data_IF_004609753313
#
_entry.id   IF_004609753313
#
_cell.length_a   1.000
_cell.length_b   1.000
_cell.length_c   1.000
_cell.angle_alpha   90.00
_cell.angle_beta   90.00
_cell.angle_gamma   90.00
#
_symmetry.space_group_name_H-M   'P 1'
#
loop_
_entity.id
_entity.type
_entity.pdbx_description
1 polymer ?
#
# COMPACT_ATOMS: atom_id res chain seq x y z
N UNK A 1 -26.15 5.97 4.21
CA UNK A 1 -25.63 7.36 4.12
C UNK A 1 -25.75 7.26 2.54
N UNK A 2 -26.86 8.44 1.68
CA UNK A 2 -25.84 8.22 0.30
C UNK A 2 -24.68 8.72 -0.02
N UNK A 3 -23.70 8.14 -0.45
CA UNK A 3 -22.56 8.25 -0.24
C UNK A 3 -22.04 9.51 -1.60
N UNK A 4 -23.16 9.20 -2.02
CA UNK A 4 -23.16 10.81 -3.62
C UNK A 4 -23.40 12.33 -2.95
N UNK A 5 -24.17 12.61 -1.87
CA UNK A 5 -23.58 13.80 -1.51
C UNK A 5 -22.72 13.63 -0.03
N UNK A 6 -21.89 14.49 -0.64
CA UNK A 6 -20.82 14.48 0.07
C UNK A 6 -20.10 15.58 0.04
N UNK A 7 -19.05 16.09 0.78
CA UNK A 7 -18.58 17.50 0.91
C UNK A 7 -16.95 16.84 1.28
N UNK A 8 -15.87 17.51 0.91
CA UNK A 8 -14.35 17.53 1.42
C UNK A 8 -13.90 18.97 1.48
N UNK A 9 -13.70 18.79 3.13
CA UNK A 9 -13.17 19.82 3.75
C UNK A 9 -11.67 19.74 4.22
N UNK A 10 -11.13 20.55 4.21
CA UNK A 10 -9.75 21.44 5.13
C UNK A 10 -10.24 21.67 6.54
N UNK A 11 -9.66 20.74 7.35
CA UNK A 11 -10.36 21.28 8.64
C UNK A 11 -8.47 21.66 9.65
N UNK A 12 -8.40 22.62 9.95
CA UNK A 12 -7.56 23.16 11.05
C UNK A 12 -7.16 22.10 12.34
N UNK A 13 -6.26 21.19 12.48
CA UNK A 13 -6.55 20.82 13.84
C UNK A 13 -6.00 21.07 15.08
N UNK A 14 -5.81 22.13 14.79
CA UNK A 14 -6.24 23.18 16.08
C UNK A 14 -7.95 24.18 16.24
N UNK A 15 -8.89 23.71 15.26
CA UNK A 15 -10.05 24.01 15.40
C UNK A 15 -10.83 23.66 16.87
N UNK A 16 -11.55 24.70 17.28
CA UNK A 16 -12.36 24.36 18.83
C UNK A 16 -13.34 23.04 18.59
N UNK A 17 -13.63 21.96 19.54
CA UNK A 17 -13.93 20.98 19.50
C UNK A 17 -13.18 19.61 19.13
N UNK A 18 -12.48 19.94 18.32
CA UNK A 18 -11.32 18.95 17.78
C UNK A 18 -10.37 18.40 18.98
N UNK A 19 -10.31 16.78 19.63
CA UNK A 19 -9.72 16.39 20.43
C UNK A 19 -8.62 15.55 19.40
N UNK A 20 -7.06 15.11 20.02
CA UNK A 20 -6.43 13.90 19.39
C UNK A 20 -6.67 12.87 20.43
N UNK A 21 -6.34 11.72 20.05
CA UNK A 21 -6.36 10.27 21.28
C UNK A 21 -4.70 10.05 20.89
N UNK A 22 -4.52 9.16 21.46
CA UNK A 22 -3.36 8.73 21.10
C UNK A 22 -2.54 8.24 20.30
N UNK A 23 -1.51 7.88 19.42
CA UNK A 23 -1.21 6.79 19.21
C UNK A 23 -0.92 5.65 19.33
N UNK A 24 -1.92 5.02 18.01
CA UNK A 24 -1.76 3.37 18.24
C UNK A 24 -0.40 2.77 18.21
N UNK A 25 -0.12 2.20 19.48
CA UNK A 25 0.92 0.74 18.84
C UNK A 25 0.59 -0.26 18.35
N UNK A 26 1.26 -0.04 17.13
CA UNK A 26 1.15 -0.78 15.74
C UNK A 26 1.92 -1.99 15.81
N UNK A 27 1.77 -3.30 14.97
CA UNK A 27 2.73 -4.01 14.22
C UNK A 27 3.53 -3.76 13.61
N UNK A 28 3.36 -2.93 12.35
CA UNK A 28 3.72 -2.47 11.25
C UNK A 28 3.94 -0.81 10.60
N UNK A 29 4.49 -0.50 10.40
CA UNK A 29 4.48 1.23 9.90
C UNK A 29 4.87 2.19 11.26
N UNK A 30 5.65 1.72 12.34
CA UNK A 30 5.18 2.64 13.08
C UNK A 30 5.85 3.61 13.38
N UNK A 31 6.78 4.32 12.46
CA UNK A 31 6.76 5.54 12.02
C UNK A 31 5.61 6.56 11.64
N UNK A 32 4.61 6.04 11.00
CA UNK A 32 3.34 6.65 10.85
C UNK A 32 2.58 6.93 12.15
N UNK A 33 2.58 7.85 12.33
CA UNK A 33 1.59 7.99 13.34
C UNK A 33 -0.10 8.07 13.11
N UNK A 34 -0.72 7.06 13.59
CA UNK A 34 -2.17 7.16 13.39
C UNK A 34 -2.76 7.08 15.03
N UNK A 35 -3.96 7.82 15.05
CA UNK A 35 -4.59 7.65 16.31
C UNK A 35 -6.01 8.01 16.16
N UNK A 36 -7.00 8.09 17.21
CA UNK A 36 -8.86 8.77 16.99
C UNK A 36 -8.62 10.50 17.06
N UNK A 37 -9.28 10.70 16.12
CA UNK A 37 -9.78 12.11 16.24
C UNK A 37 -10.91 12.03 16.55
N UNK A 38 -11.30 13.03 17.46
CA UNK A 38 -13.20 13.70 17.94
C UNK A 38 -12.99 14.90 17.54
N UNK A 39 -14.64 14.94 16.65
CA UNK A 39 -15.37 16.06 16.34
C UNK A 39 -16.44 16.19 17.33
N UNK A 40 -16.25 17.66 17.75
CA UNK A 40 -17.59 17.48 19.17
C UNK A 40 -18.09 19.12 18.20
N UNK A 41 -18.90 19.21 17.99
CA UNK A 41 -19.76 20.24 17.56
C UNK A 41 -18.57 21.01 16.51
N UNK A 42 -17.97 20.64 15.73
CA UNK A 42 -16.72 21.88 14.99
C UNK A 42 -17.49 22.45 14.05
N UNK A 43 -17.63 23.83 14.10
CA UNK A 43 -17.98 24.85 13.15
C UNK A 43 -16.89 25.26 12.33
N UNK A 44 -17.00 24.93 10.71
CA UNK A 44 -16.13 25.03 9.76
C UNK A 44 -16.40 26.58 8.49
N UNK A 45 -15.89 27.74 8.15
CA UNK A 45 -16.84 28.35 7.02
C UNK A 45 -16.92 27.94 5.94
N UNK A 46 -17.44 28.27 4.83
CA UNK A 46 -17.21 27.89 3.79
C UNK A 46 -15.86 27.73 2.83
N UNK A 47 -15.00 29.01 3.66
CA UNK A 47 -13.18 28.75 3.33
C UNK A 47 -12.67 27.55 3.43
N UNK A 48 -12.82 26.62 4.75
CA UNK A 48 -12.88 25.50 4.73
C UNK A 48 -13.28 23.96 3.73
N UNK A 49 -13.66 24.30 2.81
CA UNK A 49 -14.74 23.54 1.88
C UNK A 49 -14.20 23.26 0.40
N UNK A 50 -12.91 22.36 0.32
CA UNK A 50 -12.74 22.29 -0.60
C UNK A 50 -13.55 21.87 -2.19
N UNK A 51 -14.79 20.46 -1.70
CA UNK A 51 -15.22 20.29 -2.60
C UNK A 51 -16.93 20.16 -1.87
N UNK A 52 -18.06 20.72 -2.85
CA UNK A 52 -19.14 20.62 -2.24
C UNK A 52 -19.86 19.48 -2.82
N UNK A 53 -21.07 19.04 -2.26
CA UNK A 53 -22.19 18.18 -3.23
C UNK A 53 -21.58 17.83 -4.18
N UNK A 54 -21.78 18.65 -5.26
CA UNK A 54 -21.60 18.56 -6.83
C UNK A 54 -20.56 18.17 -7.56
N UNK A 55 -19.27 18.49 -6.60
CA UNK A 55 -17.60 18.25 -6.92
C UNK A 55 -17.48 17.38 -6.08
N UNK A 56 -17.83 16.27 -4.73
CA UNK A 56 -17.77 15.68 -4.11
C UNK A 56 -17.21 13.80 -4.37
N UNK A 57 -18.09 13.70 -5.79
CA UNK A 57 -17.58 12.36 -6.47
C UNK A 57 -16.23 12.43 -7.52
N UNK A 58 -16.06 13.39 -8.33
CA UNK A 58 -15.07 13.92 -9.02
C UNK A 58 -13.70 14.27 -7.77
N UNK A 59 -13.72 14.60 -6.69
CA UNK A 59 -12.70 14.80 -5.86
C UNK A 59 -12.42 13.69 -5.30
N UNK A 60 -13.59 12.72 -4.69
CA UNK A 60 -12.96 11.36 -4.20
C UNK A 60 -12.60 10.33 -5.55
N UNK A 61 -12.58 10.41 -6.33
CA UNK A 61 -12.58 9.65 -7.72
C UNK A 61 -11.06 9.76 -8.18
N UNK A 62 -10.69 10.82 -8.07
CA UNK A 62 -8.95 12.01 -8.15
C UNK A 62 -8.18 11.32 -6.79
N UNK A 63 -8.91 11.75 -5.47
CA UNK A 63 -7.88 11.09 -4.67
C UNK A 63 -8.10 9.80 -4.36
N UNK A 64 -8.61 9.02 -4.93
CA UNK A 64 -8.49 7.21 -4.67
C UNK A 64 -7.28 7.01 -6.11
N UNK A 65 -7.92 7.40 -6.32
CA UNK A 65 -7.03 7.06 -8.03
C UNK A 65 -5.73 7.36 -7.91
N UNK A 66 -5.35 8.43 -7.25
CA UNK A 66 -3.90 8.69 -7.37
C UNK A 66 -3.39 8.37 -5.93
N UNK A 67 -4.05 8.32 -4.67
CA UNK A 67 -3.86 7.04 -3.37
C UNK A 67 -2.89 5.45 -4.19
N UNK A 68 -3.96 5.36 -4.20
CA UNK A 68 -3.78 3.86 -4.81
C UNK A 68 -2.66 3.58 -6.01
N UNK A 69 -2.92 4.89 -6.84
CA UNK A 69 -1.57 4.88 -7.31
C UNK A 69 -0.02 4.81 -7.12
N UNK A 70 -0.66 5.80 -5.97
CA UNK A 70 1.19 6.12 -4.95
C UNK A 70 1.19 5.28 -3.94
N UNK A 71 0.28 4.21 -3.29
CA UNK A 71 0.71 3.18 -3.05
C UNK A 71 0.72 1.68 -3.46
N UNK A 72 0.90 1.77 -4.74
CA UNK A 72 1.48 0.81 -5.85
C UNK A 72 2.62 1.01 -5.69
N UNK A 73 3.15 2.25 -5.97
CA UNK A 73 4.91 2.53 -6.00
C UNK A 73 5.57 2.55 -4.54
N UNK A 74 5.11 3.04 -3.50
CA UNK A 74 5.57 2.56 -2.27
C UNK A 74 5.53 1.38 -1.74
N UNK A 75 4.77 0.37 -2.48
CA UNK A 75 4.97 -1.26 -1.88
C UNK A 75 5.56 -1.93 -3.08
N UNK A 76 5.40 -1.66 -3.84
CA UNK A 76 6.46 -2.13 -4.78
C UNK A 76 8.25 -1.94 -4.63
N UNK A 77 8.80 -0.48 -3.79
CA UNK A 77 9.46 -0.68 -2.98
C UNK A 77 10.00 -1.80 -1.85
N UNK A 78 9.08 -1.46 -0.95
CA UNK A 78 8.85 -2.93 -0.19
C UNK A 78 9.29 -3.66 -0.78
N UNK A 79 8.27 -4.70 -1.59
CA UNK A 79 9.06 -5.58 -2.40
C UNK A 79 10.37 -5.75 -2.84
N UNK A 80 10.79 -4.74 -3.39
CA UNK A 80 12.27 -4.60 -4.04
C UNK A 80 13.24 -4.55 -2.62
N UNK A 81 12.76 -4.18 -1.78
CA UNK A 81 14.06 -4.40 -0.59
C UNK A 81 13.57 -5.64 0.12
N UNK A 82 12.80 -6.25 0.17
CA UNK A 82 12.24 -7.37 0.74
C UNK A 82 13.34 -8.65 -0.50
N UNK A 83 13.18 -8.56 -1.65
CA UNK A 83 13.87 -9.15 -2.46
C UNK A 83 15.64 -9.20 -2.46
N UNK A 84 15.84 -7.88 -2.34
CA UNK A 84 17.52 -7.09 -2.22
C UNK A 84 18.54 -7.98 -1.17
N UNK A 85 16.97 -8.12 0.40
CA UNK A 85 17.96 -8.51 1.63
C UNK A 85 18.12 -9.92 1.30
N UNK A 86 17.04 -11.01 0.46
CA UNK A 86 17.04 -12.04 -0.01
C UNK A 86 18.17 -12.79 -0.71
N UNK A 87 18.69 -12.23 -1.15
CA UNK A 87 19.32 -11.89 -2.42
C UNK A 87 20.68 -11.93 -2.22
N UNK A 88 21.33 -10.89 -1.13
CA UNK A 88 22.25 -10.43 -0.43
C UNK A 88 22.88 -11.62 0.71
N UNK A 89 21.59 -11.91 1.37
CA UNK A 89 21.82 -12.94 2.21
C UNK A 89 21.73 -14.68 1.56
N UNK A 90 21.92 -14.62 0.74
CA UNK A 90 21.78 -15.87 -0.05
C UNK A 90 23.04 -16.50 -0.55
N UNK A 91 23.80 -14.83 -0.74
CA UNK A 91 25.02 -15.19 -1.09
C UNK A 91 25.95 -14.87 -0.43
N UNK A 92 25.43 -14.67 0.86
CA UNK A 92 26.50 -14.48 2.17
C UNK A 92 26.86 -15.75 3.08
N UNK A 93 25.35 -16.66 3.18
CA UNK A 93 24.64 -17.84 4.26
C UNK A 93 25.00 -18.63 3.27
N UNK A 94 25.77 -19.70 4.07
CA UNK A 94 26.68 -21.40 3.79
C UNK A 94 25.89 -22.01 4.24
N UNK A 95 25.30 -23.18 3.84
CA UNK A 95 24.81 -23.94 4.09
C UNK A 95 24.83 -24.89 3.71
N UNK A 96 25.03 -26.71 4.26
CA UNK A 96 25.80 -27.98 3.14
C UNK A 96 27.55 -27.27 2.55
N UNK A 97 28.42 -26.39 3.02
CA UNK A 97 29.63 -26.25 2.36
C UNK A 97 29.40 -25.23 1.43
N UNK A 98 28.60 -24.60 1.20
CA UNK A 98 28.48 -23.72 0.18
C UNK A 98 27.28 -22.49 0.45
N UNK A 99 27.31 -21.44 -0.61
CA UNK A 99 26.43 -20.13 -0.38
C UNK A 99 25.04 -20.55 -0.91
N UNK A 100 24.26 -20.24 0.36
CA UNK A 100 23.00 -21.45 -0.36
C UNK A 100 22.21 -20.21 -1.22
N UNK A 101 22.79 -19.70 -2.11
CA UNK A 101 22.29 -19.81 -3.26
C UNK A 101 22.69 -20.50 -4.69
N UNK A 102 23.60 -20.88 -4.07
CA UNK A 102 23.75 -22.47 -4.92
C UNK A 102 23.21 -23.93 -5.29
N UNK A 103 21.92 -23.45 -4.01
CA UNK A 103 20.68 -24.30 -4.25
C UNK A 103 19.94 -24.31 -4.77
N UNK A 104 19.96 -25.55 -5.65
CA UNK A 104 18.34 -25.06 -6.78
C UNK A 104 17.31 -24.78 -6.11
N UNK A 105 16.93 -25.10 -5.16
CA UNK A 105 15.68 -24.56 -4.38
C UNK A 105 15.41 -22.86 -3.92
N UNK A 106 16.53 -22.16 -3.39
CA UNK A 106 16.78 -21.03 -3.59
C UNK A 106 16.69 -20.05 -4.49
N UNK A 107 17.70 -20.75 -5.63
CA UNK A 107 17.39 -20.14 -6.99
C UNK A 107 16.12 -20.05 -7.64
N UNK A 108 15.50 -21.32 -7.24
CA UNK A 108 14.29 -21.24 -7.85
C UNK A 108 13.30 -20.57 -6.87
N UNK A 109 13.33 -20.11 -5.51
CA UNK A 109 12.68 -18.98 -4.63
C UNK A 109 13.01 -17.00 -4.93
N UNK A 110 14.29 -17.75 -5.39
CA UNK A 110 14.40 -15.65 -5.69
C UNK A 110 14.45 -15.52 -6.97
N UNK A 111 13.94 -16.33 -8.30
CA UNK A 111 13.49 -16.22 -9.27
C UNK A 111 11.88 -15.64 -9.29
N UNK A 112 11.33 -16.48 -8.16
CA UNK A 112 9.71 -16.28 -8.23
C UNK A 112 9.52 -15.20 -7.23
N UNK A 113 10.25 -14.28 -6.50
CA UNK A 113 10.43 -12.89 -5.59
C UNK A 113 11.02 -12.18 -6.83
N UNK A 114 11.75 -12.33 -7.59
CA UNK A 114 12.05 -11.67 -8.98
C UNK A 114 10.80 -11.05 -10.18
N UNK A 115 10.05 -12.35 -10.16
CA UNK A 115 9.28 -12.14 -11.68
C UNK A 115 8.07 -11.30 -10.92
N UNK A 116 8.02 -11.69 -9.42
CA UNK A 116 7.00 -10.86 -9.22
C UNK A 116 7.05 -8.98 -9.14
N UNK A 117 7.95 -8.91 -8.21
CA UNK A 117 8.89 -7.61 -8.12
C UNK A 117 8.40 -6.77 -9.38
N UNK A 118 9.08 -7.51 -10.44
CA UNK A 118 9.44 -6.98 -11.57
C UNK A 118 7.83 -6.67 -12.16
N UNK A 119 6.86 -7.67 -12.30
CA UNK A 119 5.27 -7.57 -12.26
C UNK A 119 4.61 -6.32 -11.83
N UNK A 120 5.22 -5.95 -10.70
CA UNK A 120 3.99 -5.36 -9.89
C UNK A 120 4.89 -4.08 -10.42
N UNK A 121 6.55 -3.67 -10.28
CA UNK A 121 7.22 -2.64 -10.56
C UNK A 121 6.36 -2.03 -12.24
N UNK A 122 6.19 -3.00 -13.01
CA UNK A 122 5.74 -2.59 -14.42
C UNK A 122 4.68 -2.21 -14.51
N UNK A 123 3.23 -2.93 -13.90
CA UNK A 123 2.37 -2.10 -13.42
C UNK A 123 2.24 -0.80 -13.01
N UNK A 124 2.80 -0.34 -11.99
CA UNK A 124 2.45 0.33 -10.86
C UNK A 124 2.85 1.41 -12.04
N UNK A 125 4.48 1.24 -12.51
CA UNK A 125 5.11 2.96 -13.51
C UNK A 125 3.53 2.66 -14.44
N UNK A 126 3.13 1.93 -15.17
CA UNK A 126 2.50 2.21 -16.27
C UNK A 126 0.77 2.76 -15.43
N UNK A 127 0.42 2.64 -14.49
CA UNK A 127 -0.48 3.19 -14.14
C UNK A 127 -0.29 4.25 -13.94
N UNK A 128 0.74 4.76 -12.99
CA UNK A 128 1.48 6.10 -12.52
C UNK A 128 1.11 7.36 -13.45
N UNK A 129 2.36 6.92 -15.12
CA UNK A 129 2.44 7.34 -15.76
C UNK A 129 0.87 7.99 -16.59
N UNK A 130 0.43 6.91 -16.66
CA UNK A 130 -0.95 6.86 -17.47
C UNK A 130 -1.66 8.01 -17.04
N UNK A 131 -1.98 7.69 -15.38
CA UNK A 131 -3.26 8.54 -14.31
C UNK A 131 -2.75 9.95 -14.24
N UNK A 132 -0.45 10.33 -14.33
CA UNK A 132 -0.65 11.47 -14.61
C UNK A 132 -0.48 12.49 -15.97
N UNK A 133 -0.42 11.86 -16.78
CA UNK A 133 -0.80 12.38 -18.11
C UNK A 133 -1.96 12.49 -19.15
N UNK A 134 -2.97 11.92 -18.16
CA UNK A 134 -4.49 12.05 -18.85
C UNK A 134 -5.70 11.99 -17.74
N UNK A 135 -6.06 13.45 -18.16
CA UNK A 135 -7.23 13.65 -17.66
C UNK A 135 -8.27 12.74 -17.79
N UNK A 136 -8.37 12.04 -18.13
CA UNK A 136 -9.54 10.47 -17.76
C UNK A 136 -8.77 9.81 -17.28
N UNK A 137 -8.72 9.92 -16.01
CA UNK A 137 -7.89 8.62 -15.20
C UNK A 137 -8.75 7.95 -14.81
N UNK A 138 -7.84 6.77 -14.57
CA UNK A 138 -8.74 5.11 -14.57
C UNK A 138 -8.02 4.42 -13.09
N UNK A 139 -9.33 4.66 -12.00
CA UNK A 139 -9.32 4.65 -10.77
C UNK A 139 -8.71 3.11 -10.85
N UNK A 140 -9.87 2.38 -11.79
CA UNK A 140 -9.65 0.33 -11.51
C UNK A 140 -8.41 -0.05 -12.02
N UNK A 141 -7.71 0.40 -12.45
CA UNK A 141 -6.25 0.27 -13.16
C UNK A 141 -5.24 0.62 -11.63
N UNK A 142 -5.65 1.81 -10.81
CA UNK A 142 -4.41 1.73 -9.83
C UNK A 142 -5.15 1.37 -8.63
N UNK A 143 -6.17 0.62 -8.29
CA UNK A 143 -6.99 -0.09 -7.49
C UNK A 143 -6.10 -1.38 -7.66
N UNK A 144 -6.22 -2.22 -8.83
CA UNK A 144 -5.57 -3.30 -9.66
C UNK A 144 -3.76 -3.15 -9.31
N UNK A 145 -3.16 -1.87 -9.29
CA UNK A 145 -2.04 -1.99 -9.12
C UNK A 145 -1.61 -1.81 -7.58
N UNK A 146 -1.94 -0.90 -7.01
CA UNK A 146 -2.48 -0.86 -5.77
C UNK A 146 -2.31 -2.78 -4.74
N UNK A 147 -3.54 -3.09 -5.53
CA UNK A 147 -3.86 -4.73 -4.69
C UNK A 147 -2.73 -5.85 -5.40
N UNK A 148 -2.11 -5.50 -6.55
CA UNK A 148 -0.83 -6.25 -7.13
C UNK A 148 0.24 -6.18 -5.88
N UNK A 149 0.47 -4.63 -5.96
CA UNK A 149 2.00 -4.65 -5.44
C UNK A 149 2.30 -4.74 -3.78
N UNK A 150 0.78 -4.75 -3.17
CA UNK A 150 0.85 -4.72 -1.25
C UNK A 150 0.91 -6.23 -1.52
N UNK A 151 -0.18 -7.04 -2.11
CA UNK A 151 -0.12 -8.54 -2.22
C UNK A 151 1.73 -8.90 -2.54
N UNK A 152 2.40 -8.27 -3.63
CA UNK A 152 3.95 -8.71 -3.62
C UNK A 152 4.85 -8.39 -2.87
N UNK A 153 4.39 -7.37 -2.19
CA UNK A 153 5.20 -6.97 -1.00
C UNK A 153 5.25 -7.74 0.23
N UNK A 154 3.78 -7.94 0.61
CA UNK A 154 3.43 -9.21 1.58
C UNK A 154 4.26 -10.27 1.74
N UNK A 155 3.88 -11.20 0.34
CA UNK A 155 4.49 -12.63 -0.61
C UNK A 155 5.94 -12.18 -0.32
N UNK A 156 6.66 -11.54 -0.59
CA UNK A 156 8.48 -11.39 -0.80
C UNK A 156 8.90 -11.13 0.41
N UNK A 157 8.30 -10.28 0.93
CA UNK A 157 8.34 -10.39 2.54
C UNK A 157 8.25 -11.38 3.09
N UNK A 158 7.83 -11.93 3.26
CA UNK A 158 7.65 -13.44 3.88
C UNK A 158 8.52 -14.65 3.40
N UNK A 159 8.68 -14.53 2.06
CA UNK A 159 9.48 -15.40 1.36
C UNK A 159 10.90 -14.96 2.02
N UNK A 160 11.36 -13.78 1.96
CA UNK A 160 12.56 -12.92 2.18
C UNK A 160 12.77 -13.72 3.62
N UNK A 161 11.97 -13.10 4.52
CA UNK A 161 12.23 -13.58 6.23
C UNK A 161 12.20 -15.19 6.10
N UNK A 162 11.53 -16.19 5.49
CA UNK A 162 11.67 -17.62 5.32
C UNK A 162 13.21 -17.87 4.62
N UNK A 163 13.59 -17.55 3.94
CA UNK A 163 14.87 -17.79 3.39
C UNK A 163 16.55 -17.39 5.08
N UNK A 164 15.74 -15.88 5.13
CA UNK A 164 17.08 -15.92 6.34
C UNK A 164 16.81 -16.81 7.64
N UNK A 165 15.13 -17.76 7.71
CA UNK A 165 15.83 -19.00 8.75
C UNK A 165 15.64 -17.62 10.16
N UNK A 166 16.17 -18.40 11.09
CA UNK A 166 16.05 -18.40 12.11
C UNK A 166 16.27 -16.88 12.80
N UNK A 167 17.29 -16.00 11.85
CA UNK A 167 17.97 -14.90 11.40
C UNK A 167 16.88 -13.83 11.26
N UNK A 168 15.94 -14.32 9.96
CA UNK A 168 15.12 -13.62 10.05
C UNK A 168 13.82 -12.92 11.29
N UNK A 169 13.97 -13.55 12.39
CA UNK A 169 13.21 -13.14 13.16
C UNK A 169 13.65 -12.36 14.60
N UNK A 170 15.10 -11.92 14.38
CA UNK A 170 15.54 -10.76 15.31
C UNK A 170 15.87 -9.43 14.27
N UNK A 171 15.52 -8.71 15.38
CA UNK A 171 16.04 -7.38 14.85
C UNK A 171 17.02 -6.47 14.57
N UNK A 172 18.17 -7.26 14.23
CA UNK A 172 19.48 -6.70 13.81
C UNK A 172 19.13 -7.21 12.03
N UNK A 173 18.00 -8.01 11.53
CA UNK A 173 17.64 -8.36 10.14
C UNK A 173 16.70 -7.33 10.16
N UNK A 174 16.42 -6.45 8.72
CA UNK A 174 15.50 -5.26 8.49
C UNK A 174 14.45 -6.22 7.96
N UNK A 175 14.49 -7.39 7.45
CA UNK A 175 13.23 -8.16 7.22
C UNK A 175 12.13 -8.10 7.68
N UNK A 176 12.22 -8.79 8.86
CA UNK A 176 10.87 -8.44 9.77
C UNK A 176 10.15 -7.06 10.07
N UNK A 177 11.00 -6.14 9.95
CA UNK A 177 10.23 -5.01 9.60
C UNK A 177 9.57 -4.66 8.45
N UNK A 178 10.51 -5.25 7.39
CA UNK A 178 9.68 -4.97 5.99
C UNK A 178 8.34 -5.91 6.03
N UNK A 179 8.03 -7.17 6.88
CA UNK A 179 7.02 -8.11 6.46
C UNK A 179 5.78 -7.28 7.53
N UNK A 180 5.97 -6.48 8.55
CA UNK A 180 4.93 -5.82 9.34
C UNK A 180 4.81 -5.15 8.66
N UNK A 181 5.75 -4.20 8.47
CA UNK A 181 5.09 -2.98 7.50
C UNK A 181 4.32 -3.56 6.14
N UNK A 182 4.33 -4.21 5.09
CA UNK A 182 4.18 -5.18 3.94
C UNK A 182 2.37 -5.68 4.48
N UNK A 183 2.24 -6.34 5.86
CA UNK A 183 0.99 -6.63 6.18
C UNK A 183 0.26 -5.59 6.24
N UNK A 184 0.52 -4.45 6.81
CA UNK A 184 0.02 -3.59 6.86
C UNK A 184 -0.92 -2.82 5.65
N UNK A 185 -0.13 -3.16 4.55
CA UNK A 185 -0.74 -2.64 3.17
C UNK A 185 -1.95 -3.22 2.67
N UNK A 186 -2.46 -4.29 3.06
CA UNK A 186 -3.22 -5.27 2.60
C UNK A 186 -4.45 -4.08 2.91
N UNK A 187 -4.56 -3.60 3.93
CA UNK A 187 -5.34 -3.14 5.09
C UNK A 187 -5.80 -1.45 4.42
N UNK A 188 -4.83 -0.55 4.55
CA UNK A 188 -4.85 0.55 4.60
C UNK A 188 -5.28 1.23 3.03
N UNK A 189 -5.49 2.28 3.06
CA UNK A 189 -6.11 3.19 1.59
C UNK A 189 -7.18 2.77 0.78
N UNK A 190 -7.74 1.51 1.55
CA UNK A 190 -8.84 0.51 0.92
C UNK A 190 -8.50 -0.88 1.33
N UNK A 191 -8.85 -1.82 1.90
CA UNK A 191 -8.40 -3.29 2.44
C UNK A 191 -8.41 -3.67 0.56
N UNK A 192 -7.47 -4.48 0.66
CA UNK A 192 -7.54 -5.52 -0.75
C UNK A 192 -8.76 -6.31 -1.10
N UNK A 193 -9.27 -6.79 -0.42
CA UNK A 193 -10.77 -7.33 -0.10
C UNK A 193 -11.78 -6.51 -1.08
N UNK A 194 -12.25 -5.07 -0.31
CA UNK A 194 -13.01 -4.28 -0.75
C UNK A 194 -12.52 -3.56 -2.14
N UNK A 195 -11.44 -3.08 -2.45
CA UNK A 195 -10.64 -2.71 -3.61
C UNK A 195 -11.17 -3.38 -4.90
N UNK A 196 -11.15 -5.04 -4.54
CA UNK A 196 -11.45 -6.01 -5.08
C UNK A 196 -12.68 -6.15 -5.91
N UNK A 197 -13.55 -6.19 -5.07
CA UNK A 197 -15.03 -6.53 -4.86
C UNK A 197 -15.36 -4.72 -5.91
N UNK A 198 -15.20 -3.49 -5.29
CA UNK A 198 -15.59 -2.32 -6.37
C UNK A 198 -14.79 -2.62 -7.67
N UNK A 199 -13.18 -3.30 -8.10
CA UNK A 199 -12.89 -3.29 -9.39
C UNK A 199 -13.57 -4.29 -10.39
N UNK A 200 -13.92 -5.43 -9.26
CA UNK A 200 -15.18 -6.56 -10.02
C UNK A 200 -16.47 -5.70 -10.25
N UNK A 201 -16.82 -4.95 -9.76
CA UNK A 201 -18.52 -4.40 -9.98
C UNK A 201 -18.18 -3.59 -11.42
N UNK A 202 -17.03 -2.91 -11.05
CA UNK A 202 -16.64 -1.60 -12.75
C UNK A 202 -16.56 -2.71 -13.22
N UNK A 203 -15.83 -4.00 -13.71
CA UNK A 203 -15.78 -4.20 -14.87
C UNK A 203 -17.42 -4.81 -15.39
N UNK A 204 -18.59 -5.28 -14.35
CA UNK A 204 -19.48 -5.22 -14.68
C UNK A 204 -20.35 -4.07 -15.33
N UNK A 205 -20.42 -2.71 -14.54
CA UNK A 205 -20.87 -1.88 -14.93
C UNK A 205 -19.91 -0.70 -14.34
N UNK A 206 -19.42 0.02 -15.21
CA UNK A 206 -18.33 1.20 -15.47
C UNK A 206 -18.92 2.24 -14.45
N UNK A 207 -20.33 2.58 -14.24
CA UNK A 207 -20.94 4.07 -13.34
C UNK A 207 -20.91 3.20 -11.87
N UNK A 208 -20.32 2.44 -11.46
CA UNK A 208 -20.03 1.75 -10.26
C UNK A 208 -18.91 2.31 -9.57
N UNK A 209 -18.34 2.89 -9.66
CA UNK A 209 -17.10 3.55 -9.32
C UNK A 209 -17.06 4.83 -8.34
#
# INVERSE_FOLDING_TARGET
PDTRNGAVVIVPMNTPGITRGKPLDKMGQRALNQGEIYFDNVRLSREHLLAGPEQYQQATYLVHTLANGLMSATFTGCARAAYDLALTYAHERKAGGVPIIRHQSVAHRLFHMFRKVEAACALSRRVLHYNFQTPAMALQAAMAAKVTATQTAFEVASESLQMHGGNGLAHDYPVEKILRDARASLIEDGCNEILAIKGGYHLINPDLL
#
